data_IF_170822359617
#
_entry.id   IF_170822359617
#
_cell.length_a   1.000
_cell.length_b   1.000
_cell.length_c   1.000
_cell.angle_alpha   90.00
_cell.angle_beta   90.00
_cell.angle_gamma   90.00
#
_symmetry.space_group_name_H-M   'P 1'
#
loop_
_entity.id
_entity.type
_entity.pdbx_description
1 polymer ?
#
# COMPACT_ATOMS: atom_id res chain seq x y z
N UNK A 1 -31.84 -2.33 20.30
CA UNK A 1 -30.72 -3.30 20.85
C UNK A 1 -29.56 -3.53 20.74
N UNK A 2 -28.41 -2.45 20.62
CA UNK A 2 -27.18 -2.74 20.42
C UNK A 2 -26.42 -3.50 21.04
N UNK A 3 -25.63 -4.22 19.91
CA UNK A 3 -24.73 -5.46 20.25
C UNK A 3 -23.80 -4.57 19.05
N UNK A 4 -23.33 -3.33 20.03
CA UNK A 4 -22.09 -2.68 20.32
C UNK A 4 -21.31 -4.15 20.84
N UNK A 5 -20.81 -5.00 20.38
CA UNK A 5 -19.52 -6.11 20.76
C UNK A 5 -18.25 -5.64 20.46
N UNK A 6 -18.16 -4.96 21.11
CA UNK A 6 -16.27 -3.95 21.15
C UNK A 6 -15.33 -5.39 21.05
N UNK A 7 -15.15 -5.50 19.68
CA UNK A 7 -13.89 -6.79 19.40
C UNK A 7 -12.91 -5.91 19.28
N UNK A 8 -12.92 -5.52 20.73
CA UNK A 8 -11.54 -5.55 21.46
C UNK A 8 -10.20 -4.68 20.66
N UNK A 9 -10.38 -3.41 21.38
CA UNK A 9 -9.36 -2.65 21.90
C UNK A 9 -9.03 -1.56 20.40
N UNK A 10 -8.80 -2.48 18.90
CA UNK A 10 -8.15 -1.24 18.03
C UNK A 10 -9.18 -0.18 17.42
N UNK A 11 -9.01 0.76 17.13
CA UNK A 11 -9.63 2.32 16.84
C UNK A 11 -9.80 1.78 15.57
N UNK A 12 -11.38 2.23 15.00
CA UNK A 12 -11.77 1.65 14.00
C UNK A 12 -11.11 1.96 12.76
N UNK A 13 -10.28 1.09 12.17
CA UNK A 13 -9.53 1.50 11.24
C UNK A 13 -10.38 1.16 9.72
N UNK A 14 -10.06 2.25 9.01
CA UNK A 14 -11.02 2.19 7.74
C UNK A 14 -11.14 1.23 6.74
N UNK A 15 -10.62 -0.03 7.23
CA UNK A 15 -10.72 -1.29 6.76
C UNK A 15 -11.66 -2.07 7.51
N UNK A 16 -11.70 -1.54 8.66
CA UNK A 16 -13.27 -2.22 9.72
C UNK A 16 -14.72 -1.78 9.59
N UNK A 17 -14.57 -0.19 8.24
CA UNK A 17 -15.62 0.10 8.27
C UNK A 17 -16.69 -0.33 7.70
N UNK A 18 -18.17 0.36 7.65
CA UNK A 18 -19.18 -0.02 6.75
C UNK A 18 -18.85 0.33 5.95
N UNK A 19 -17.79 1.35 4.96
CA UNK A 19 -17.69 1.79 3.37
C UNK A 19 -16.83 0.69 3.35
N UNK A 20 -16.05 0.44 3.64
CA UNK A 20 -15.08 -0.77 2.89
C UNK A 20 -15.73 -2.07 2.71
N UNK A 21 -16.47 -2.39 3.92
CA UNK A 21 -17.36 -4.07 3.59
C UNK A 21 -18.27 -3.66 2.50
N UNK A 22 -19.04 -2.63 2.61
CA UNK A 22 -19.66 -2.26 0.72
C UNK A 22 -18.86 -2.45 0.09
N UNK A 23 -17.90 -1.66 -0.28
CA UNK A 23 -16.81 -1.96 -1.38
C UNK A 23 -16.33 -3.34 -1.50
N UNK A 24 -15.76 -4.17 -0.44
CA UNK A 24 -15.57 -5.38 -1.06
C UNK A 24 -16.74 -6.18 -1.36
N UNK A 25 -17.89 -6.33 -1.00
CA UNK A 25 -19.28 -6.70 -1.41
C UNK A 25 -19.36 -6.57 -3.16
N UNK A 26 -19.09 -5.45 -3.31
CA UNK A 26 -19.34 -4.72 -4.68
C UNK A 26 -18.13 -5.48 -5.45
N UNK A 27 -16.64 -5.96 -4.82
CA UNK A 27 -15.69 -5.94 -5.47
C UNK A 27 -15.51 -7.39 -5.55
N UNK A 28 -16.50 -8.39 -4.70
CA UNK A 28 -17.08 -9.55 -5.37
C UNK A 28 -18.03 -9.94 -6.20
N UNK A 29 -19.28 -9.39 -6.50
CA UNK A 29 -20.59 -9.24 -7.10
C UNK A 29 -19.87 -8.83 -8.32
N UNK A 30 -18.85 -7.79 -8.26
CA UNK A 30 -18.69 -6.98 -9.82
C UNK A 30 -17.53 -7.14 -10.33
N UNK A 31 -16.55 -7.59 -9.69
CA UNK A 31 -15.68 -7.89 -9.85
C UNK A 31 -14.38 -6.22 -9.70
N UNK A 32 -12.80 -6.45 -9.43
CA UNK A 32 -11.80 -5.21 -9.07
C UNK A 32 -12.53 -4.12 -10.31
N UNK A 33 -12.22 -4.78 -11.45
CA UNK A 33 -11.82 -3.29 -12.35
C UNK A 33 -13.34 -3.08 -12.87
N UNK A 34 -14.12 -3.16 -12.66
CA UNK A 34 -16.18 -2.30 -12.57
C UNK A 34 -16.00 -1.53 -10.92
N UNK A 35 -15.89 -1.85 -10.41
CA UNK A 35 -15.38 -1.11 -8.97
C UNK A 35 -14.53 -0.30 -9.11
N UNK A 36 -13.26 0.06 -9.60
CA UNK A 36 -12.53 1.14 -10.39
C UNK A 36 -13.19 1.88 -10.99
N UNK A 37 -13.48 1.28 -12.22
CA UNK A 37 -13.93 2.61 -13.03
C UNK A 37 -15.45 3.58 -11.97
N UNK A 38 -16.48 2.80 -11.48
CA UNK A 38 -17.15 3.67 -10.60
C UNK A 38 -16.39 4.90 -9.75
N UNK A 39 -15.41 4.47 -9.14
CA UNK A 39 -14.87 5.19 -8.12
C UNK A 39 -14.14 6.12 -9.17
N UNK A 40 -13.50 6.06 -10.32
CA UNK A 40 -12.55 7.43 -11.28
C UNK A 40 -13.98 8.10 -11.75
N UNK A 41 -15.01 7.59 -11.72
CA UNK A 41 -16.24 8.39 -12.01
C UNK A 41 -16.66 9.44 -11.14
N UNK A 42 -15.82 9.23 -10.17
CA UNK A 42 -16.22 10.33 -8.94
C UNK A 42 -15.41 11.95 -8.59
N UNK A 43 -16.41 12.92 -8.36
CA UNK A 43 -15.19 14.05 -8.46
C UNK A 43 -14.50 13.77 -6.92
N UNK A 44 -14.81 13.46 -5.72
CA UNK A 44 -14.43 13.32 -4.72
C UNK A 44 -14.29 11.77 -4.12
N UNK A 45 -13.73 11.27 -3.35
CA UNK A 45 -13.62 9.92 -2.92
C UNK A 45 -13.59 9.35 -1.53
N UNK A 46 -14.20 8.77 -0.79
CA UNK A 46 -13.51 8.63 0.36
C UNK A 46 -12.58 8.15 0.87
N UNK A 47 -12.46 7.91 2.34
CA UNK A 47 -10.77 7.55 2.84
C UNK A 47 -11.02 5.80 2.16
N UNK A 48 -11.95 5.25 2.32
CA UNK A 48 -12.35 3.85 1.97
C UNK A 48 -12.12 3.55 0.76
N UNK A 49 -12.54 4.85 -0.03
CA UNK A 49 -12.10 4.54 -1.65
C UNK A 49 -10.86 4.78 -2.21
N UNK A 50 -10.21 6.00 -1.25
CA UNK A 50 -9.08 6.02 -1.41
C UNK A 50 -7.95 5.27 -1.12
N UNK A 51 -7.98 4.44 -0.22
CA UNK A 51 -6.96 2.81 0.63
C UNK A 51 -7.48 2.02 -0.34
N UNK A 52 -8.67 1.62 -1.02
CA UNK A 52 -9.08 0.51 -1.70
C UNK A 52 -8.37 0.68 -3.12
N UNK A 53 -8.02 1.83 -3.92
CA UNK A 53 -7.60 2.25 -5.23
C UNK A 53 -6.00 1.81 -4.51
N UNK A 54 -5.39 2.54 -3.97
CA UNK A 54 -4.27 2.14 -3.57
C UNK A 54 -3.66 0.70 -2.85
N UNK A 55 -4.84 -0.12 -2.16
CA UNK A 55 -4.97 -1.82 -2.27
C UNK A 55 -4.79 -2.60 -3.86
N UNK A 56 -5.27 -1.49 -4.92
CA UNK A 56 -5.21 -2.34 -5.65
C UNK A 56 -3.69 -1.77 -6.45
N UNK A 57 -3.27 -0.37 -6.74
CA UNK A 57 -2.37 -0.01 -7.31
C UNK A 57 -1.25 -0.82 -6.57
N UNK A 58 -1.02 -0.78 -5.16
CA UNK A 58 -0.17 -1.87 -4.96
C UNK A 58 -0.28 -2.94 -5.04
N UNK A 59 -1.32 -3.86 -5.38
CA UNK A 59 -1.55 -5.41 -6.24
C UNK A 59 -0.98 -5.70 -7.42
N UNK A 60 -0.91 -4.39 -8.47
CA UNK A 60 -0.76 -4.61 -9.49
C UNK A 60 0.49 -4.41 -9.93
N UNK A 61 1.45 -3.43 -8.88
CA UNK A 61 2.81 -2.96 -9.13
C UNK A 61 3.68 -3.89 -8.47
N UNK A 62 3.08 -5.09 -7.45
CA UNK A 62 3.73 -6.02 -7.18
C UNK A 62 3.77 -7.19 -8.15
N UNK A 63 2.85 -7.14 -9.23
CA UNK A 63 2.67 -8.74 -9.76
C UNK A 63 3.93 -8.01 -10.80
N UNK A 64 4.95 -8.95 -11.22
CA UNK A 64 5.63 -8.77 -11.97
C UNK A 64 5.35 -9.01 -13.50
N UNK A 65 4.47 -8.52 -13.94
CA UNK A 65 3.98 -9.04 -15.06
C UNK A 65 4.32 -7.99 -16.09
N UNK A 66 4.20 -8.87 -17.44
CA UNK A 66 5.29 -8.58 -18.55
C UNK A 66 4.93 -7.38 -19.26
N UNK A 67 4.01 -6.73 -18.82
CA UNK A 67 3.70 -5.57 -19.64
C UNK A 67 4.42 -4.16 -18.61
N UNK A 68 4.38 -4.87 -17.09
CA UNK A 68 5.02 -3.52 -16.18
C UNK A 68 6.34 -3.73 -16.45
N UNK A 69 6.85 -4.91 -17.28
CA UNK A 69 8.78 -4.69 -17.60
C UNK A 69 8.81 -3.78 -18.55
N UNK A 70 8.00 -3.48 -19.72
CA UNK A 70 7.72 -2.72 -20.83
C UNK A 70 7.47 -0.73 -20.75
N UNK A 71 7.33 -0.64 -19.02
CA UNK A 71 7.20 0.76 -19.09
C UNK A 71 7.87 1.39 -18.76
N UNK A 72 8.15 2.76 -19.42
CA UNK A 72 9.43 3.89 -18.38
C UNK A 72 9.65 3.69 -16.78
N UNK A 73 10.75 3.14 -16.59
CA UNK A 73 11.26 2.92 -15.08
C UNK A 73 11.09 4.01 -14.48
N UNK A 74 11.27 5.63 -14.86
CA UNK A 74 10.66 6.71 -14.26
C UNK A 74 9.17 7.09 -14.26
N UNK A 75 8.71 6.47 -15.01
CA UNK A 75 6.89 6.38 -14.99
C UNK A 75 6.32 5.50 -14.03
N UNK A 76 7.06 4.42 -13.88
CA UNK A 76 6.52 3.53 -12.68
C UNK A 76 7.40 3.95 -11.31
N UNK A 77 8.48 4.54 -11.21
CA UNK A 77 8.89 5.11 -9.68
C UNK A 77 7.55 6.34 -9.39
N UNK A 78 7.71 7.12 -10.47
CA UNK A 78 6.88 8.32 -9.80
C UNK A 78 5.15 7.81 -9.65
N UNK A 79 4.69 6.85 -10.30
CA UNK A 79 3.54 6.46 -10.09
C UNK A 79 3.64 5.24 -8.77
N UNK A 80 4.79 4.93 -8.04
CA UNK A 80 4.91 3.95 -7.02
C UNK A 80 4.83 4.90 -5.75
N UNK A 81 5.60 6.22 -6.03
CA UNK A 81 5.85 7.53 -5.02
C UNK A 81 4.73 8.31 -4.84
N UNK A 82 3.54 8.59 -5.64
CA UNK A 82 2.61 8.97 -5.32
C UNK A 82 1.58 8.39 -4.64
N UNK A 83 1.61 6.59 -5.27
CA UNK A 83 0.85 5.40 -4.25
C UNK A 83 1.32 5.67 -3.12
N UNK A 84 2.47 5.79 -2.45
CA UNK A 84 3.21 5.63 -1.21
C UNK A 84 2.54 7.13 -0.50
N UNK A 85 2.28 8.12 -1.27
CA UNK A 85 2.72 9.65 -1.00
C UNK A 85 1.02 9.61 -0.43
N UNK A 86 0.00 9.31 -1.03
CA UNK A 86 -1.56 9.33 -0.63
C UNK A 86 -1.47 8.04 0.43
N UNK A 87 -1.03 6.55 0.65
CA UNK A 87 -0.89 5.69 1.82
C UNK A 87 -0.59 6.73 3.07
N UNK A 88 0.59 7.24 2.87
CA UNK A 88 1.52 7.73 4.14
C UNK A 88 0.28 8.99 4.53
N UNK A 89 -0.40 9.88 4.05
CA UNK A 89 -1.13 10.77 4.21
C UNK A 89 -2.38 10.04 5.09
N UNK A 90 -2.74 8.58 4.55
CA UNK A 90 -4.47 8.02 4.78
C UNK A 90 -3.92 7.53 5.77
N UNK A 91 -2.43 7.25 6.60
CA UNK A 91 -1.78 6.57 7.52
C UNK A 91 -1.46 7.19 8.60
N UNK A 92 -1.02 8.81 8.44
CA UNK A 92 -1.16 9.52 9.60
C UNK A 92 -2.28 10.47 9.96
N UNK A 93 -3.21 9.99 9.38
CA UNK A 93 -4.45 10.74 9.96
C UNK A 93 -5.13 9.58 10.43
N UNK A 94 -4.14 8.35 10.65
CA UNK A 94 -5.42 7.44 11.72
C UNK A 94 -4.01 6.81 12.53
N UNK A 95 -2.98 7.63 12.78
CA UNK A 95 -1.88 6.99 13.93
C UNK A 95 -2.18 5.80 14.60
N UNK A 96 -2.71 4.72 14.15
CA UNK A 96 -2.66 3.22 14.72
C UNK A 96 -1.23 3.15 15.33
N UNK A 97 -2.04 2.77 16.63
CA UNK A 97 -0.82 1.98 17.71
C UNK A 97 -0.10 1.25 17.42
N UNK A 98 1.11 0.84 16.42
CA UNK A 98 1.38 -0.50 16.54
C UNK A 98 2.38 -0.82 17.68
N UNK A 99 2.10 -2.16 18.25
CA UNK A 99 2.95 -3.10 18.96
C UNK A 99 4.04 -3.49 18.89
N UNK A 100 5.30 -3.72 19.42
CA UNK A 100 6.45 -4.07 19.56
C UNK A 100 6.59 -4.94 18.15
N UNK A 101 6.06 -5.85 18.34
CA UNK A 101 6.33 -7.05 17.30
C UNK A 101 6.14 -6.60 15.69
N UNK A 102 4.68 -5.90 15.27
CA UNK A 102 4.89 -5.33 14.35
C UNK A 102 6.23 -4.18 14.03
N UNK A 103 6.44 -3.80 15.29
CA UNK A 103 7.32 -2.66 15.01
C UNK A 103 8.65 -2.93 14.69
N UNK A 104 8.98 -4.31 15.08
CA UNK A 104 10.21 -5.11 14.90
C UNK A 104 10.15 -5.48 13.30
N UNK A 105 9.36 -6.48 12.93
CA UNK A 105 9.15 -6.63 11.09
C UNK A 105 9.19 -6.16 10.10
N UNK A 106 8.58 -4.17 10.34
CA UNK A 106 8.26 -3.32 9.50
C UNK A 106 9.71 -2.46 9.61
N UNK A 107 10.27 -2.96 10.84
CA UNK A 107 11.79 -2.20 10.55
C UNK A 107 13.05 -3.12 9.86
N UNK A 108 12.38 -4.57 10.23
CA UNK A 108 13.51 -5.72 9.52
C UNK A 108 13.14 -5.32 7.53
N UNK A 109 12.13 -5.28 7.53
CA UNK A 109 11.57 -5.02 6.11
C UNK A 109 12.11 -3.97 5.49
N UNK A 110 11.80 -2.78 5.95
CA UNK A 110 12.38 -1.53 6.02
C UNK A 110 13.86 -2.05 5.86
N UNK A 111 15.07 -2.33 6.89
CA UNK A 111 16.44 -2.83 6.54
C UNK A 111 16.81 -3.25 5.55
N UNK A 112 16.11 -4.64 4.84
CA UNK A 112 16.16 -5.16 4.06
C UNK A 112 15.75 -4.46 2.90
N UNK A 113 14.87 -3.53 2.49
CA UNK A 113 14.41 -2.61 1.32
C UNK A 113 15.47 -1.31 0.90
N UNK A 114 16.59 -0.88 2.47
CA UNK A 114 16.96 -0.05 1.76
C UNK A 114 18.85 -0.97 1.51
N UNK A 115 18.87 -2.31 1.28
CA UNK A 115 19.94 -2.52 0.79
C UNK A 115 20.60 -2.14 -0.57
N UNK A 116 21.77 -1.52 -0.34
CA UNK A 116 22.64 -0.80 -1.41
C UNK A 116 22.73 0.81 -1.36
N UNK A 117 22.13 1.33 0.00
CA UNK A 117 21.90 2.55 0.05
C UNK A 117 22.88 2.62 1.60
N UNK A 118 22.96 1.53 2.46
CA UNK A 118 24.14 2.16 3.32
C UNK A 118 25.40 2.27 2.41
N UNK A 119 26.75 2.91 3.29
CA UNK A 119 27.60 2.32 2.51
C UNK A 119 28.27 1.76 2.42
N UNK A 120 28.49 0.61 3.44
CA UNK A 120 28.76 -0.69 3.90
C UNK A 120 28.60 -1.74 2.58
N UNK A 121 26.99 -1.36 1.57
CA UNK A 121 26.71 -2.02 0.92
C UNK A 121 27.04 -1.60 -0.54
N UNK A 122 27.06 -0.27 -0.71
CA UNK A 122 27.97 0.21 -1.73
C UNK A 122 29.35 0.25 -1.68
N UNK A 123 29.92 0.09 -1.34
CA UNK A 123 31.83 -0.39 -1.13
C UNK A 123 31.60 -1.53 -1.23
N UNK A 124 30.80 -2.68 -0.90
CA UNK A 124 30.50 -4.36 -1.46
C UNK A 124 30.52 -3.78 -2.68
N UNK A 125 29.24 -3.16 -3.68
CA UNK A 125 28.74 -3.17 -4.59
C UNK A 125 30.78 -2.26 -6.03
N UNK A 126 30.81 -1.50 -5.35
CA UNK A 126 32.22 -1.31 -5.51
C UNK A 126 32.95 -2.15 -5.84
N UNK A 127 33.54 -2.26 -5.63
CA UNK A 127 34.33 -3.59 -5.21
C UNK A 127 33.99 -5.01 -6.13
N UNK A 128 32.87 -5.11 -6.26
CA UNK A 128 32.60 -6.20 -7.16
C UNK A 128 32.21 -5.68 -8.30
N UNK A 129 31.89 -4.33 -8.78
CA UNK A 129 32.19 -3.98 -10.52
C UNK A 129 33.45 -3.95 -10.28
N UNK A 130 34.74 -3.32 -9.84
CA UNK A 130 36.24 -3.39 -10.10
C UNK A 130 36.75 -4.70 -10.23
N UNK A 131 35.82 -5.56 -10.40
CA UNK A 131 36.36 -7.56 -10.43
C UNK A 131 35.66 -8.09 -11.57
N UNK A 132 35.07 -6.91 -12.12
CA UNK A 132 34.28 -7.48 -13.62
C UNK A 132 35.12 -6.80 -14.89
#
# INVERSE_FOLDING_TARGET
MFLNDDVLFLPPTIIGSAEWKELEEKEFHYGPEQVLDEILDKRIWSNAEILWVIKRMIFFYGKKDALLKNMPLDRLFTNFVDVLRAFFLVLDGCDPDLDENMRIYISQKLADATWGIPASTRDYLRKYADRQ
#
